data_IF_303312810254
#
_entry.id   IF_303312810254
#
_cell.length_a   1.000
_cell.length_b   1.000
_cell.length_c   1.000
_cell.angle_alpha   90.00
_cell.angle_beta   90.00
_cell.angle_gamma   90.00
#
_symmetry.space_group_name_H-M   'P 1'
#
loop_
_entity.id
_entity.type
_entity.pdbx_description
1 polymer ?
#
# COMPACT_ATOMS: atom_id res chain seq x y z
N UNK A 1 -3.89 -20.23 17.06
CA UNK A 1 -2.89 -19.32 16.58
C UNK A 1 -2.19 -19.73 15.33
N UNK A 2 -1.29 -20.57 15.13
CA UNK A 2 -0.75 -20.88 13.95
C UNK A 2 -1.41 -21.18 12.73
N UNK A 3 -2.57 -22.17 13.53
CA UNK A 3 -3.60 -22.30 11.70
C UNK A 3 -4.43 -20.87 11.25
N UNK A 4 -4.31 -19.70 12.30
CA UNK A 4 -4.80 -18.50 11.29
C UNK A 4 -3.77 -18.07 10.58
N UNK A 5 -2.47 -17.77 11.14
CA UNK A 5 -1.64 -17.20 10.58
C UNK A 5 -1.50 -17.96 8.95
N UNK A 6 -1.39 -19.05 9.20
CA UNK A 6 -1.34 -20.62 7.97
C UNK A 6 -2.73 -20.05 7.16
N UNK A 7 -3.66 -19.39 7.73
CA UNK A 7 -5.27 -19.40 6.73
C UNK A 7 -4.73 -17.69 5.80
N UNK A 8 -3.65 -16.83 6.43
CA UNK A 8 -3.12 -15.95 6.40
C UNK A 8 -2.20 -16.16 4.82
N UNK A 9 -1.65 -16.98 4.43
CA UNK A 9 -0.68 -17.58 3.69
C UNK A 9 1.11 -17.67 4.26
N UNK A 10 0.81 -17.40 5.56
CA UNK A 10 2.24 -17.95 5.91
C UNK A 10 2.55 -19.36 6.42
N UNK A 11 3.79 -19.75 6.38
CA UNK A 11 4.13 -21.15 6.40
C UNK A 11 4.00 -21.44 7.71
N UNK A 12 3.45 -22.49 8.28
CA UNK A 12 3.39 -22.88 9.80
C UNK A 12 4.78 -22.40 10.80
N UNK A 13 6.30 -22.71 10.10
CA UNK A 13 7.62 -22.82 10.30
C UNK A 13 7.29 -20.51 10.78
N UNK A 14 7.09 -20.03 10.05
CA UNK A 14 7.01 -18.71 10.06
C UNK A 14 6.01 -18.45 10.92
N UNK A 15 4.70 -19.19 11.20
CA UNK A 15 3.98 -18.78 12.15
C UNK A 15 4.54 -19.07 13.23
N UNK A 16 4.55 -19.96 13.45
CA UNK A 16 5.44 -20.73 14.97
C UNK A 16 6.52 -19.61 15.25
N UNK A 17 7.72 -19.02 14.44
CA UNK A 17 8.63 -17.92 14.62
C UNK A 17 7.19 -16.77 15.49
N UNK A 18 7.06 -16.12 14.60
CA UNK A 18 6.32 -14.92 14.99
C UNK A 18 5.76 -15.28 15.98
N UNK A 19 4.93 -16.28 16.46
CA UNK A 19 4.28 -16.19 17.92
C UNK A 19 5.45 -16.04 18.92
N UNK A 20 6.71 -17.20 18.70
CA UNK A 20 7.86 -17.26 19.95
C UNK A 20 7.94 -15.48 20.03
N UNK A 21 8.30 -14.62 18.87
CA UNK A 21 8.77 -13.31 19.02
C UNK A 21 7.89 -12.55 19.68
N UNK A 22 6.58 -12.23 19.55
CA UNK A 22 5.51 -11.63 20.11
C UNK A 22 4.83 -11.98 21.31
N UNK A 23 5.47 -12.99 22.30
CA UNK A 23 4.98 -14.03 23.19
C UNK A 23 3.32 -14.80 22.91
N UNK A 24 3.20 -14.73 21.85
CA UNK A 24 1.91 -15.73 21.55
C UNK A 24 0.94 -14.36 20.75
N UNK A 25 0.87 -13.70 21.10
CA UNK A 25 0.19 -12.31 20.50
C UNK A 25 -0.17 -12.30 19.08
N UNK A 26 -1.06 -13.02 18.53
CA UNK A 26 -1.93 -13.15 17.11
C UNK A 26 -1.33 -11.70 16.19
N UNK A 27 -1.88 -11.13 16.80
CA UNK A 27 -2.05 -9.43 15.85
C UNK A 27 -0.36 -9.25 15.58
N UNK A 28 0.19 -9.45 16.78
CA UNK A 28 1.46 -8.93 17.03
C UNK A 28 2.42 -9.83 15.82
N UNK A 29 1.97 -11.46 15.82
CA UNK A 29 2.79 -11.65 14.89
C UNK A 29 2.33 -11.38 13.73
N UNK A 30 1.16 -11.47 13.06
CA UNK A 30 0.54 -11.01 11.79
C UNK A 30 1.43 -10.11 11.42
N UNK A 31 1.50 -8.32 12.25
CA UNK A 31 1.91 -7.58 11.75
C UNK A 31 3.86 -7.78 11.66
N UNK A 32 4.60 -8.52 13.17
CA UNK A 32 5.66 -9.03 12.52
C UNK A 32 5.79 -9.49 10.84
N UNK A 33 5.39 -10.19 10.95
CA UNK A 33 5.55 -11.72 10.02
C UNK A 33 5.25 -10.60 8.69
N UNK A 34 4.35 -10.20 8.75
CA UNK A 34 4.55 -8.90 7.20
C UNK A 34 4.82 -7.60 6.99
N UNK A 35 5.70 -7.10 7.89
CA UNK A 35 6.96 -6.07 8.20
C UNK A 35 8.28 -6.69 8.04
N UNK A 36 8.19 -7.95 7.62
CA UNK A 36 9.32 -9.00 7.18
C UNK A 36 8.78 -9.82 5.80
N UNK A 37 8.20 -9.76 5.40
CA UNK A 37 7.72 -10.78 4.00
C UNK A 37 8.67 -10.84 3.07
N UNK A 38 9.83 -9.51 2.56
CA UNK A 38 10.53 -9.95 2.27
C UNK A 38 11.87 -10.31 2.18
N UNK A 39 11.67 -11.11 3.96
CA UNK A 39 13.05 -11.98 4.39
C UNK A 39 12.40 -13.04 4.69
N UNK A 40 11.20 -13.30 4.71
CA UNK A 40 10.86 -14.72 5.05
C UNK A 40 11.49 -15.96 4.73
N UNK A 41 11.61 -16.12 3.24
CA UNK A 41 12.70 -16.91 2.83
C UNK A 41 14.09 -17.45 3.24
N UNK A 42 14.75 -15.77 3.53
CA UNK A 42 16.10 -15.95 3.83
C UNK A 42 16.17 -16.21 5.37
N UNK A 43 14.96 -15.65 5.91
CA UNK A 43 15.18 -15.99 7.85
C UNK A 43 15.19 -17.50 8.20
N UNK A 44 16.12 -17.57 9.05
CA UNK A 44 16.62 -18.66 9.61
C UNK A 44 15.70 -18.49 10.98
N UNK A 45 15.22 -20.06 11.28
CA UNK A 45 14.43 -19.90 11.77
C UNK A 45 14.46 -20.38 13.13
N UNK A 46 15.92 -20.71 13.68
CA UNK A 46 16.80 -21.09 15.20
C UNK A 46 17.37 -20.02 15.76
N UNK A 47 17.74 -19.13 14.82
CA UNK A 47 18.01 -17.72 15.74
C UNK A 47 16.94 -16.83 16.02
N UNK A 48 17.55 -15.98 17.38
CA UNK A 48 16.45 -14.95 18.05
C UNK A 48 16.67 -13.71 16.83
N UNK A 49 15.38 -13.00 16.52
CA UNK A 49 15.31 -12.27 15.92
C UNK A 49 16.23 -11.01 15.88
N UNK A 50 17.15 -10.49 15.33
CA UNK A 50 17.85 -9.17 15.18
C UNK A 50 17.10 -7.58 14.84
N UNK A 51 17.22 -6.37 15.50
CA UNK A 51 16.39 -5.83 14.83
C UNK A 51 16.24 -5.93 13.31
N UNK A 52 15.02 -5.46 12.45
CA UNK A 52 14.99 -5.37 11.41
C UNK A 52 15.93 -4.56 10.09
N UNK A 53 17.15 -5.05 9.75
CA UNK A 53 17.17 -4.18 8.42
C UNK A 53 16.44 -4.14 7.28
N UNK A 54 15.69 -3.15 6.88
CA UNK A 54 14.76 -2.69 5.76
C UNK A 54 15.52 -3.26 5.03
N UNK A 55 15.44 -4.95 4.22
CA UNK A 55 15.59 -5.16 3.01
C UNK A 55 14.64 -4.74 1.60
N UNK A 56 14.10 -3.83 1.47
CA UNK A 56 13.18 -3.79 0.33
C UNK A 56 13.49 -4.28 -0.67
N UNK A 57 11.97 -4.92 -0.80
CA UNK A 57 12.51 -5.58 -1.94
C UNK A 57 13.00 -5.21 -3.26
N UNK A 58 13.69 -5.56 -4.53
CA UNK A 58 14.11 -4.87 -5.53
C UNK A 58 13.32 -3.78 -5.92
N UNK A 59 13.61 -2.86 -6.22
CA UNK A 59 12.79 -1.83 -6.63
C UNK A 59 13.03 -2.19 -8.19
N UNK A 60 11.55 -1.99 -8.93
CA UNK A 60 11.47 -2.45 -10.69
C UNK A 60 12.44 -1.28 -10.71
N UNK A 61 13.32 -1.21 -11.80
CA UNK A 61 14.17 -0.37 -12.05
C UNK A 61 13.25 0.87 -12.98
N UNK A 62 12.35 1.71 -12.82
CA UNK A 62 11.35 2.39 -13.55
C UNK A 62 12.03 3.68 -13.94
N UNK A 63 12.13 3.69 -15.16
CA UNK A 63 12.33 5.03 -16.12
C UNK A 63 12.11 6.34 -14.83
N UNK A 64 12.51 6.98 -14.74
CA UNK A 64 12.42 8.71 -13.59
C UNK A 64 11.66 9.49 -14.61
N UNK A 65 10.90 8.76 -15.49
CA UNK A 65 9.90 10.40 -15.75
C UNK A 65 8.38 9.53 -15.74
N UNK A 66 7.47 10.17 -15.28
CA UNK A 66 6.50 10.00 -15.24
C UNK A 66 5.26 10.92 -15.49
N UNK A 67 4.13 10.53 -15.82
CA UNK A 67 2.60 11.01 -16.68
C UNK A 67 1.88 11.35 -15.55
N UNK A 68 1.22 12.60 -14.90
CA UNK A 68 0.09 12.51 -13.96
C UNK A 68 -1.30 11.28 -14.47
N UNK A 69 -1.79 10.50 -14.11
CA UNK A 69 -2.55 9.58 -14.18
C UNK A 69 -3.97 9.68 -13.53
N UNK A 70 -3.97 10.61 -12.35
CA UNK A 70 -5.21 10.58 -11.31
C UNK A 70 -5.20 11.40 -10.09
N UNK A 71 -5.79 12.53 -9.99
CA UNK A 71 -5.60 13.75 -9.03
C UNK A 71 -6.82 13.48 -7.71
N UNK A 72 -6.77 13.37 -6.49
CA UNK A 72 -7.91 12.83 -5.72
C UNK A 72 -7.85 14.43 -5.04
N UNK A 73 -9.24 14.85 -4.72
CA UNK A 73 -9.13 16.28 -4.25
C UNK A 73 -10.43 16.14 -3.26
N UNK A 74 -9.84 16.43 -1.87
CA UNK A 74 -10.57 16.86 -0.97
C UNK A 74 -10.93 18.26 -0.79
N UNK A 75 -12.15 18.58 -0.76
CA UNK A 75 -13.13 19.80 -0.77
C UNK A 75 -14.23 19.83 0.20
N UNK A 76 -13.32 20.99 1.26
CA UNK A 76 -13.43 21.43 2.81
C UNK A 76 -12.51 21.91 3.02
N UNK A 77 -12.70 23.03 4.02
CA UNK A 77 -11.80 23.66 5.17
C UNK A 77 -11.06 22.88 5.68
N UNK A 78 -11.22 21.25 6.44
CA UNK A 78 -10.81 20.83 7.23
C UNK A 78 -11.06 18.98 6.97
N UNK A 79 -9.55 18.56 7.69
CA UNK A 79 -9.70 16.92 7.20
C UNK A 79 -10.81 15.97 8.04
N UNK A 80 -11.54 16.85 9.26
CA UNK A 80 -12.91 16.24 9.54
C UNK A 80 -13.96 16.11 8.72
N UNK A 81 -14.18 16.53 8.05
CA UNK A 81 -15.04 17.14 7.04
C UNK A 81 -14.42 17.87 5.72
N UNK A 82 -15.86 17.07 4.77
CA UNK A 82 -15.52 17.71 3.32
C UNK A 82 -15.71 16.57 2.48
N UNK A 83 -15.62 16.59 1.02
CA UNK A 83 -15.93 15.74 -0.02
C UNK A 83 -14.86 15.35 -0.83
N UNK A 84 -14.90 13.89 -0.85
CA UNK A 84 -13.60 13.63 -1.68
C UNK A 84 -14.12 13.17 -3.21
N UNK A 85 -13.31 13.69 -4.22
CA UNK A 85 -13.96 13.47 -5.72
C UNK A 85 -12.55 13.13 -6.17
N UNK A 86 -12.15 12.51 -7.41
CA UNK A 86 -10.93 12.21 -8.34
C UNK A 86 -11.54 12.32 -9.48
N UNK A 87 -10.53 12.79 -10.10
CA UNK A 87 -9.89 12.82 -11.80
C UNK A 87 -8.73 11.98 -12.33
N UNK A 88 -9.43 11.07 -12.75
CA UNK A 88 -8.93 10.02 -13.73
C UNK A 88 -8.50 10.16 -15.25
N UNK A 89 -7.76 10.28 -15.81
CA UNK A 89 -7.07 9.92 -17.18
C UNK A 89 -7.63 8.87 -17.54
N UNK A 90 -8.17 8.91 -18.68
CA UNK A 90 -8.07 7.71 -19.33
C UNK A 90 -8.21 7.78 -21.20
N UNK A 91 -7.69 6.91 -21.85
CA UNK A 91 -7.43 7.50 -23.43
C UNK A 91 -7.31 8.58 -23.45
N UNK A 92 -6.39 9.33 -22.70
CA UNK A 92 -6.00 10.97 -23.04
C UNK A 92 -7.21 11.98 -22.42
N UNK A 93 -8.28 11.17 -22.31
CA UNK A 93 -8.91 12.36 -21.56
C UNK A 93 -9.53 12.00 -20.10
N UNK A 94 -10.01 13.50 -19.28
CA UNK A 94 -9.94 13.73 -17.84
C UNK A 94 -11.78 13.15 -17.62
N UNK A 95 -11.65 12.26 -16.62
CA UNK A 95 -13.21 11.99 -15.95
C UNK A 95 -13.18 12.04 -14.53
N UNK A 96 -14.39 12.86 -13.90
CA UNK A 96 -14.75 12.91 -12.56
C UNK A 96 -15.33 11.89 -12.34
N UNK A 97 -14.92 11.26 -11.07
CA UNK A 97 -15.91 10.75 -10.15
C UNK A 97 -15.93 11.05 -9.14
N UNK A 98 -17.08 11.19 -9.23
CA UNK A 98 -17.76 11.81 -7.75
C UNK A 98 -19.45 11.32 -7.71
N UNK A 99 -19.00 10.19 -6.50
CA UNK A 99 -19.65 8.88 -5.94
C UNK A 99 -20.53 8.02 -7.20
N UNK A 100 -21.68 8.46 -7.29
CA UNK A 100 -21.89 7.61 -8.24
C UNK A 100 -22.58 8.50 -9.45
N UNK A 101 -21.99 9.76 -10.14
CA UNK A 101 -22.06 10.69 -10.67
C UNK A 101 -20.31 10.86 -11.48
N UNK A 102 -20.49 10.41 -12.92
CA UNK A 102 -19.22 10.17 -13.45
C UNK A 102 -19.53 10.82 -14.86
N UNK A 103 -18.13 12.03 -14.66
CA UNK A 103 -18.75 12.98 -16.45
C UNK A 103 -17.21 13.04 -16.78
N UNK A 104 -17.19 13.84 -18.10
CA UNK A 104 -15.98 14.57 -18.67
C UNK A 104 -15.56 15.58 -17.74
N UNK A 105 -14.45 15.32 -17.68
CA UNK A 105 -13.68 16.83 -17.15
C UNK A 105 -12.84 17.41 -18.23
N UNK A 106 -13.59 18.41 -18.80
CA UNK A 106 -12.54 18.96 -19.99
C UNK A 106 -11.35 19.50 -18.87
N UNK A 107 -11.93 20.56 -18.08
CA UNK A 107 -10.50 21.41 -17.35
C UNK A 107 -11.04 20.94 -15.36
N UNK A 108 -9.97 19.57 -15.41
CA UNK A 108 -10.08 19.20 -14.02
C UNK A 108 -9.11 20.03 -13.30
N UNK A 109 -9.63 20.48 -11.99
CA UNK A 109 -8.47 21.41 -11.16
C UNK A 109 -7.86 20.25 -10.76
N UNK A 110 -6.75 20.28 -11.70
CA UNK A 110 -5.45 19.47 -11.10
C UNK A 110 -4.40 20.65 -9.50
N UNK A 111 -4.43 21.15 -9.87
CA UNK A 111 -3.96 21.97 -8.39
C UNK A 111 -4.59 22.10 -7.46
N UNK A 112 -5.39 21.75 -7.35
CA UNK A 112 -6.03 21.33 -5.91
C UNK A 112 -6.65 20.14 -5.75
N UNK A 113 -5.70 19.27 -6.18
CA UNK A 113 -5.07 17.61 -5.79
C UNK A 113 -4.84 17.59 -4.23
N UNK A 114 -5.25 16.96 -3.67
CA UNK A 114 -4.85 16.35 -2.81
C UNK A 114 -4.15 15.28 -2.44
N UNK A 115 -4.08 14.43 -3.04
CA UNK A 115 -3.44 12.62 -3.14
C UNK A 115 -2.77 12.77 -4.93
N UNK A 116 -1.76 12.63 -5.51
CA UNK A 116 -1.62 12.67 -6.60
C UNK A 116 -1.04 11.25 -7.31
N UNK A 117 -1.47 10.34 -8.27
CA UNK A 117 -1.36 9.42 -8.58
C UNK A 117 -0.82 9.41 -10.13
N UNK A 118 1.09 9.25 -9.93
CA UNK A 118 1.74 9.21 -11.17
C UNK A 118 2.07 8.25 -11.74
N UNK A 119 2.05 7.67 -13.34
CA UNK A 119 2.66 6.62 -13.87
C UNK A 119 3.56 6.43 -14.66
N UNK A 120 4.93 5.26 -14.31
CA UNK A 120 5.98 5.76 -14.75
C UNK A 120 5.79 5.53 -16.35
N UNK A 121 6.67 6.19 -17.13
CA UNK A 121 6.75 6.18 -18.09
C UNK A 121 7.66 5.28 -19.01
N UNK A 122 7.21 4.56 -19.13
CA UNK A 122 8.13 3.00 -19.27
C UNK A 122 7.54 2.02 -20.32
#
# INVERSE_FOLDING_TARGET
AVEMLTAMGFTPQHAKKALRETSGNIERAADWLMSRMDQLDTMDLDEPASAPAATAAPLEDHSPKYELLASISHIGPNTSCGHYVCHIKKDGRWAIFNDRKVAVSEEPPLDLGFIYIYKSVG
#
